data_IF_914944366166
#
_entry.id   IF_914944366166
#
_cell.length_a   1.000
_cell.length_b   1.000
_cell.length_c   1.000
_cell.angle_alpha   90.00
_cell.angle_beta   90.00
_cell.angle_gamma   90.00
#
_symmetry.space_group_name_H-M   'P 1'
#
loop_
_entity.id
_entity.type
_entity.pdbx_description
1 polymer ?
#
# COMPACT_ATOMS: atom_id res chain seq x y z
N UNK A 1 18.82 -6.45 2.16
CA UNK A 1 19.06 -5.11 1.09
C UNK A 1 19.52 -4.03 2.28
N UNK A 2 20.53 -2.85 1.47
CA UNK A 2 21.39 -2.06 2.08
C UNK A 2 20.27 -0.79 1.89
N UNK A 3 20.06 -0.10 3.48
CA UNK A 3 19.48 1.01 3.31
C UNK A 3 19.35 2.30 2.56
N UNK A 4 19.05 2.95 1.52
CA UNK A 4 19.45 3.70 0.88
C UNK A 4 18.94 5.11 1.32
N UNK A 5 17.79 4.91 1.93
CA UNK A 5 16.68 6.66 2.36
C UNK A 5 16.97 6.56 3.93
N UNK A 6 16.97 7.91 4.02
CA UNK A 6 16.30 8.63 5.63
C UNK A 6 14.70 7.58 6.11
N UNK A 7 14.11 7.05 5.19
CA UNK A 7 12.89 6.09 5.45
C UNK A 7 12.67 5.15 6.91
N UNK A 8 11.85 5.31 7.95
CA UNK A 8 11.99 4.81 9.02
C UNK A 8 10.98 3.58 9.03
N UNK A 9 10.45 3.49 7.56
CA UNK A 9 10.12 1.98 6.78
C UNK A 9 10.71 1.44 5.98
N UNK A 10 11.89 1.77 5.23
CA UNK A 10 12.83 1.26 5.04
C UNK A 10 14.00 0.62 5.65
N UNK A 11 14.44 1.47 7.46
CA UNK A 11 15.02 0.81 7.90
C UNK A 11 14.34 -0.17 9.18
N UNK A 12 13.07 0.05 9.91
CA UNK A 12 12.30 -1.13 9.89
C UNK A 12 12.74 -2.57 9.51
N UNK A 13 12.37 -2.30 7.91
CA UNK A 13 12.41 -4.09 7.21
C UNK A 13 13.62 -4.41 6.90
N UNK A 14 14.61 -3.56 6.80
CA UNK A 14 15.89 -3.59 6.71
C UNK A 14 16.69 -4.83 8.05
N UNK A 15 16.42 -4.37 9.33
CA UNK A 15 16.71 -4.42 10.39
C UNK A 15 16.13 -5.52 10.46
N UNK A 16 15.06 -6.13 9.27
CA UNK A 16 14.50 -7.99 10.50
C UNK A 16 13.30 -7.47 10.48
N UNK A 17 12.50 -6.40 11.25
CA UNK A 17 10.99 -6.58 11.92
C UNK A 17 10.32 -6.44 10.54
N UNK A 18 8.96 -7.41 11.07
CA UNK A 18 7.90 -7.21 10.28
C UNK A 18 6.96 -5.58 10.39
N UNK A 19 7.48 -5.18 9.23
CA UNK A 19 6.31 -3.78 9.03
C UNK A 19 4.98 -3.56 9.49
N UNK A 20 4.77 -2.48 9.58
CA UNK A 20 3.35 -2.37 9.91
C UNK A 20 2.94 -0.87 9.09
N UNK A 21 2.18 -1.30 8.11
CA UNK A 21 2.02 -0.16 6.95
C UNK A 21 0.04 -0.27 7.63
N UNK A 22 -0.59 0.98 7.33
CA UNK A 22 -1.96 1.18 7.32
C UNK A 22 -2.59 2.37 6.57
N UNK A 23 -3.76 2.09 5.88
CA UNK A 23 -4.36 3.23 5.02
C UNK A 23 -4.99 4.31 5.40
N UNK A 24 -5.13 5.44 5.38
CA UNK A 24 -5.56 6.71 5.45
C UNK A 24 -6.40 7.19 4.07
N UNK A 25 -7.52 7.51 4.03
CA UNK A 25 -8.60 7.89 3.02
C UNK A 25 -8.46 9.37 3.26
N UNK A 26 -7.71 10.06 2.32
CA UNK A 26 -8.15 11.67 2.29
C UNK A 26 -9.64 11.97 1.99
N UNK A 27 -10.02 13.30 2.73
CA UNK A 27 -11.48 13.72 2.37
C UNK A 27 -12.00 13.90 0.90
N UNK A 28 -13.34 14.10 0.74
CA UNK A 28 -13.85 15.03 -0.35
C UNK A 28 -14.51 16.60 0.19
N UNK A 29 -12.98 17.11 0.43
CA UNK A 29 -13.05 18.50 0.65
C UNK A 29 -11.84 18.71 1.08
N UNK A 30 -11.65 20.33 1.73
CA UNK A 30 -10.43 20.82 2.28
C UNK A 30 -10.39 20.55 3.75
N UNK A 31 -11.69 20.41 4.34
CA UNK A 31 -11.02 20.09 5.74
C UNK A 31 -10.30 19.07 6.20
N UNK A 32 -8.95 19.15 6.66
CA UNK A 32 -7.61 18.18 7.29
C UNK A 32 -7.91 17.51 8.04
N UNK A 33 -8.85 17.81 9.08
CA UNK A 33 -9.33 17.14 10.27
C UNK A 33 -9.82 15.70 10.34
N UNK A 34 -10.10 14.93 8.78
CA UNK A 34 -10.95 13.93 8.93
C UNK A 34 -9.05 12.86 9.02
N UNK A 35 -8.45 13.55 8.21
CA UNK A 35 -7.13 12.74 8.16
C UNK A 35 -6.19 12.63 9.02
N UNK A 36 -6.09 14.11 9.84
CA UNK A 36 -5.64 14.17 11.10
C UNK A 36 -6.15 13.08 12.05
N UNK A 37 -7.74 12.86 12.47
CA UNK A 37 -8.10 12.21 13.35
C UNK A 37 -7.76 10.58 13.12
N UNK A 38 -8.15 9.99 11.73
CA UNK A 38 -7.67 8.79 11.28
C UNK A 38 -5.87 8.56 11.27
N UNK A 39 -5.55 8.83 11.31
CA UNK A 39 -3.56 9.58 11.84
C UNK A 39 -3.88 9.05 12.93
N UNK A 40 -4.01 9.65 13.82
CA UNK A 40 -3.66 9.77 15.27
C UNK A 40 -4.50 8.49 15.92
N UNK A 41 -5.51 8.16 15.68
CA UNK A 41 -5.98 6.56 16.37
C UNK A 41 -5.30 5.77 15.55
N UNK A 42 -4.35 5.65 14.59
CA UNK A 42 -3.55 4.43 14.53
C UNK A 42 -1.50 4.25 14.49
N UNK A 43 -1.33 6.24 15.04
CA UNK A 43 -0.14 5.90 15.08
C UNK A 43 0.84 5.11 15.82
N UNK A 44 0.51 5.11 16.50
CA UNK A 44 1.04 4.28 17.83
C UNK A 44 1.40 3.03 17.18
N UNK A 45 0.93 2.20 16.41
CA UNK A 45 0.75 0.69 15.87
C UNK A 45 1.06 0.75 14.55
N UNK A 46 1.53 1.81 13.59
CA UNK A 46 1.89 1.41 12.53
C UNK A 46 3.16 1.70 12.57
N UNK A 47 4.05 1.54 11.53
CA UNK A 47 5.32 2.30 11.11
C UNK A 47 5.20 3.26 10.25
N UNK A 48 4.28 3.23 8.97
CA UNK A 48 3.65 4.07 7.99
C UNK A 48 2.52 4.03 7.79
N UNK A 49 2.24 5.44 7.07
CA UNK A 49 0.51 5.77 6.56
C UNK A 49 0.35 5.68 5.59
N UNK A 50 -0.01 5.30 4.77
CA UNK A 50 -0.33 5.33 2.97
C UNK A 50 -1.70 6.47 3.21
N UNK A 51 -1.07 7.32 2.10
CA UNK A 51 -1.89 8.53 1.39
C UNK A 51 -2.85 7.65 0.68
N UNK A 52 -3.66 7.69 0.11
CA UNK A 52 -4.58 7.27 -1.14
C UNK A 52 -4.53 8.54 -2.08
N UNK A 53 -4.41 8.35 -3.37
CA UNK A 53 -4.49 9.07 -4.08
C UNK A 53 -5.90 9.04 -4.87
N UNK A 54 -7.06 9.88 -5.10
CA UNK A 54 -7.85 9.76 -5.59
C UNK A 54 -9.20 8.09 -5.68
N UNK A 55 -8.51 7.30 -4.81
CA UNK A 55 -8.77 6.29 -4.76
C UNK A 55 -10.41 5.54 -5.93
N UNK A 56 -10.52 4.65 -6.38
CA UNK A 56 -11.58 4.13 -7.08
C UNK A 56 -11.99 5.60 -8.19
N UNK A 57 -10.94 6.30 -8.36
CA UNK A 57 -11.26 7.71 -8.93
C UNK A 57 -12.44 8.84 -8.93
N UNK A 58 -12.09 8.84 -7.36
CA UNK A 58 -13.24 9.75 -6.87
C UNK A 58 -12.10 11.07 -6.40
N UNK A 59 -12.75 11.67 -6.78
CA UNK A 59 -11.84 13.30 -6.50
C UNK A 59 -12.15 13.68 -4.95
N UNK A 60 -10.75 13.46 -4.24
CA UNK A 60 -10.41 14.03 -2.64
C UNK A 60 -9.26 15.30 -2.52
N UNK A 61 -9.10 15.10 -1.21
CA UNK A 61 -7.89 15.99 -1.14
C UNK A 61 -6.84 15.56 -1.36
N UNK A 62 -5.51 15.90 -2.42
CA UNK A 62 -4.57 15.64 -2.93
C UNK A 62 -3.31 14.97 -1.85
N UNK A 63 -3.15 13.77 -2.16
CA UNK A 63 -2.27 12.83 -1.41
C UNK A 63 -1.11 13.43 -1.07
N UNK A 64 -0.47 14.17 -1.70
CA UNK A 64 0.37 15.13 -1.31
C UNK A 64 0.80 15.79 -0.46
N UNK A 65 -0.40 16.58 -0.09
CA UNK A 65 -1.23 17.97 0.92
C UNK A 65 -1.13 17.12 2.31
N UNK A 66 -2.29 15.87 1.79
CA UNK A 66 -2.07 14.78 3.64
C UNK A 66 -0.96 14.34 3.75
N UNK A 67 0.49 14.08 2.89
CA UNK A 67 1.43 13.28 3.54
C UNK A 67 2.11 14.27 4.12
N UNK A 68 2.21 16.23 3.85
CA UNK A 68 2.78 16.81 4.31
C UNK A 68 2.60 17.52 5.82
N UNK A 69 1.13 17.54 5.70
CA UNK A 69 0.59 17.22 7.54
C UNK A 69 0.69 16.60 8.01
N UNK A 70 0.61 15.30 7.75
CA UNK A 70 1.39 14.29 8.66
C UNK A 70 2.75 13.85 8.89
N UNK A 71 3.45 14.55 8.25
CA UNK A 71 4.68 14.99 8.06
C UNK A 71 5.16 15.59 9.27
N UNK A 72 4.32 17.12 8.76
CA UNK A 72 4.36 18.22 10.20
C UNK A 72 3.71 17.11 11.87
N UNK A 73 3.00 16.33 11.80
CA UNK A 73 3.00 15.93 13.18
C UNK A 73 3.82 15.23 13.44
N UNK A 74 5.33 14.88 12.75
CA UNK A 74 5.99 14.15 13.29
C UNK A 74 5.87 12.27 12.40
N UNK A 75 4.77 12.14 11.78
CA UNK A 75 4.22 10.79 11.24
C UNK A 75 5.05 10.37 9.96
N UNK A 76 5.06 9.09 9.79
CA UNK A 76 5.89 8.33 8.47
C UNK A 76 4.61 8.30 7.49
N UNK A 77 4.56 9.30 6.31
CA UNK A 77 3.52 8.68 5.29
C UNK A 77 4.38 7.94 4.40
N UNK A 78 3.03 7.14 3.69
CA UNK A 78 3.69 6.95 2.30
C UNK A 78 2.46 7.57 1.39
N UNK A 79 3.52 8.53 0.51
CA UNK A 79 2.90 9.00 -0.65
C UNK A 79 2.18 8.22 -1.89
N UNK A 80 1.17 7.67 -1.74
CA UNK A 80 0.33 6.71 -2.88
C UNK A 80 0.62 8.08 -3.86
N UNK A 81 0.74 7.89 -5.45
CA UNK A 81 0.91 8.65 -6.89
C UNK A 81 0.05 7.91 -7.99
N UNK A 82 -0.55 8.34 -8.18
CA UNK A 82 -1.24 7.66 -9.93
C UNK A 82 -0.41 8.16 -10.51
N UNK A 83 -0.10 7.77 -11.55
CA UNK A 83 -0.25 7.96 -13.21
C UNK A 83 -1.57 8.50 -13.98
N UNK A 84 -2.54 7.95 -13.53
CA UNK A 84 -4.02 8.30 -14.30
C UNK A 84 -4.47 9.76 -14.45
N UNK A 85 -3.90 10.64 -13.11
CA UNK A 85 -4.43 12.56 -13.23
C UNK A 85 -3.43 13.35 -13.62
N UNK A 86 -2.17 12.23 -14.23
CA UNK A 86 -0.54 13.41 -13.76
C UNK A 86 0.29 12.90 -15.38
N UNK A 87 1.08 14.16 -16.33
CA UNK A 87 1.78 13.81 -16.81
C UNK A 87 3.03 13.75 -16.24
N UNK A 88 4.30 13.19 -17.00
CA UNK A 88 5.53 13.06 -16.49
C UNK A 88 6.03 14.28 -15.68
N UNK A 89 5.74 15.51 -16.36
CA UNK A 89 6.61 16.55 -15.70
C UNK A 89 5.81 17.16 -14.28
N UNK A 90 4.52 16.84 -14.17
CA UNK A 90 3.71 17.18 -13.00
C UNK A 90 3.75 16.03 -11.73
N UNK A 91 4.41 14.75 -12.20
CA UNK A 91 5.03 13.90 -11.25
C UNK A 91 6.33 13.80 -10.88
N UNK A 92 6.80 14.29 -11.62
CA UNK A 92 8.58 14.61 -11.35
C UNK A 92 8.39 15.96 -10.34
N UNK A 93 7.77 16.85 -10.40
CA UNK A 93 7.22 18.11 -9.56
C UNK A 93 6.66 17.78 -8.50
N UNK A 94 5.52 17.13 -8.06
CA UNK A 94 5.15 16.37 -7.42
C UNK A 94 6.22 15.57 -5.87
N UNK A 95 7.04 14.81 -6.89
CA UNK A 95 8.12 13.94 -5.97
C UNK A 95 9.36 14.89 -5.80
N UNK A 96 9.76 15.89 -6.24
CA UNK A 96 10.46 16.80 -5.71
C UNK A 96 9.86 17.87 -4.76
N UNK A 97 8.37 18.09 -4.78
CA UNK A 97 7.72 18.73 -3.88
C UNK A 97 7.88 17.47 -2.55
N UNK A 98 7.15 16.74 -2.60
CA UNK A 98 7.32 15.24 -1.04
C UNK A 98 8.77 15.83 -0.79
N UNK A 99 10.05 15.84 -1.41
CA UNK A 99 10.86 15.00 -1.20
C UNK A 99 11.49 16.52 -0.19
N UNK A 100 11.48 17.72 -0.32
CA UNK A 100 11.10 19.14 -0.03
C UNK A 100 10.67 19.19 1.40
N UNK A 101 9.66 18.05 1.75
CA UNK A 101 9.37 18.07 2.92
C UNK A 101 9.28 16.87 4.15
N UNK A 102 10.53 16.25 3.12
CA UNK A 102 11.48 15.32 4.11
C UNK A 102 10.50 13.89 4.11
N UNK A 103 9.89 13.61 3.25
CA UNK A 103 8.61 12.69 2.56
C UNK A 103 8.89 11.42 1.88
N UNK A 104 9.93 10.10 2.24
CA UNK A 104 10.77 9.67 1.99
C UNK A 104 9.73 8.10 1.51
N UNK A 105 8.86 7.64 1.40
CA UNK A 105 8.16 6.57 0.89
C UNK A 105 7.18 7.40 -0.36
N UNK A 106 7.29 6.50 -1.30
CA UNK A 106 6.19 6.65 -2.26
C UNK A 106 5.79 5.04 -3.10
N UNK A 107 4.60 5.08 -3.23
CA UNK A 107 3.94 3.95 -3.65
C UNK A 107 3.61 4.29 -4.78
N UNK A 108 3.95 3.54 -6.15
CA UNK A 108 4.01 4.35 -7.59
C UNK A 108 2.60 3.14 -8.14
N UNK A 109 1.82 4.09 -8.68
CA UNK A 109 -0.03 3.29 -9.07
C UNK A 109 -0.24 3.34 -10.20
N UNK A 110 -0.93 3.24 -11.18
CA UNK A 110 -1.08 3.39 -12.35
C UNK A 110 -2.64 3.94 -12.03
N UNK A 111 -3.53 3.79 -10.88
CA UNK A 111 -5.29 4.25 -10.49
C UNK A 111 -5.84 3.04 -11.53
N UNK A 112 -7.22 4.02 -10.83
CA UNK A 112 -8.41 3.06 -11.18
C UNK A 112 -8.98 4.32 -12.35
N UNK A 113 -9.45 3.45 -13.72
CA UNK A 113 -10.26 4.04 -14.77
C UNK A 113 -11.07 5.11 -14.34
N UNK A 114 -11.38 6.58 -14.95
CA UNK A 114 -12.24 7.40 -14.53
C UNK A 114 -13.30 6.83 -14.76
N UNK A 115 -14.32 6.22 -15.20
CA UNK A 115 -15.49 5.14 -15.58
C UNK A 115 -15.99 4.74 -13.90
N UNK A 116 -14.89 4.64 -13.08
CA UNK A 116 -15.53 4.28 -11.71
C UNK A 116 -15.63 5.05 -10.51
N UNK A 117 -15.27 6.52 -11.35
CA UNK A 117 -15.17 7.67 -10.45
C UNK A 117 -16.59 8.63 -10.49
N UNK A 118 -16.54 9.77 -10.04
CA UNK A 118 -17.35 10.89 -10.10
C UNK A 118 -17.10 11.87 -11.03
N UNK A 119 -16.05 11.80 -11.54
CA UNK A 119 -15.65 12.51 -12.62
C UNK A 119 -15.63 12.03 -13.98
N UNK A 120 -16.17 10.64 -14.77
CA UNK A 120 -16.42 10.06 -15.66
C UNK A 120 -15.59 10.09 -17.10
N UNK A 121 -16.33 11.54 -17.37
CA UNK A 121 -15.72 12.83 -18.49
C UNK A 121 -14.46 13.03 -18.47
N UNK A 122 -13.84 12.79 -17.65
CA UNK A 122 -12.26 13.30 -17.22
C UNK A 122 -11.26 12.69 -17.98
N UNK A 123 -10.14 13.32 -18.73
CA UNK A 123 -9.18 12.71 -19.37
C UNK A 123 -8.00 11.46 -18.48
N UNK A 124 -8.08 10.35 -19.03
CA UNK A 124 -6.89 9.42 -18.52
C UNK A 124 -5.70 10.56 -19.01
N UNK A 125 -4.92 10.37 -17.70
CA UNK A 125 -3.05 11.09 -18.57
C UNK A 125 -2.52 9.73 -19.28
N UNK A 126 -2.18 8.77 -18.13
CA UNK A 126 -1.78 7.81 -18.19
C UNK A 126 -0.22 7.86 -19.28
N UNK A 127 0.66 9.34 -19.16
CA UNK A 127 1.54 9.60 -20.16
C UNK A 127 2.87 8.61 -20.02
N UNK A 128 2.85 7.77 -18.54
CA UNK A 128 3.83 6.90 -18.01
C UNK A 128 2.74 5.84 -17.30
N UNK A 129 3.57 4.45 -17.18
CA UNK A 129 2.83 3.76 -16.52
C UNK A 129 3.54 3.85 -15.12
N UNK A 130 2.60 2.86 -14.20
CA UNK A 130 3.28 2.82 -12.33
C UNK A 130 4.40 2.13 -12.97
N UNK A 131 5.15 1.34 -13.45
CA UNK A 131 6.53 0.66 -13.16
C UNK A 131 7.44 2.03 -14.20
N UNK A 132 6.89 2.59 -14.90
CA UNK A 132 7.64 3.82 -15.98
C UNK A 132 8.09 4.38 -14.21
N UNK A 133 7.14 5.26 -14.12
CA UNK A 133 7.41 6.06 -12.94
C UNK A 133 7.86 5.62 -11.64
N UNK A 134 8.12 4.23 -11.18
CA UNK A 134 9.18 3.71 -10.35
C UNK A 134 10.41 4.08 -10.80
N UNK A 135 10.57 3.64 -12.25
CA UNK A 135 11.95 3.79 -12.56
C UNK A 135 12.13 5.61 -12.98
N UNK A 136 11.28 5.80 -13.10
CA UNK A 136 11.59 7.83 -12.76
C UNK A 136 11.89 7.92 -11.09
N UNK A 137 10.98 7.38 -10.71
CA UNK A 137 11.88 7.58 -8.90
C UNK A 137 12.88 7.42 -8.65
N UNK A 138 13.58 6.10 -9.36
CA UNK A 138 14.48 5.39 -9.01
C UNK A 138 15.72 6.34 -10.14
N UNK A 139 15.35 6.27 -10.91
CA UNK A 139 16.46 7.29 -11.47
C UNK A 139 16.96 8.99 -10.95
N UNK A 140 15.60 9.46 -10.72
CA UNK A 140 16.22 10.69 -10.04
C UNK A 140 16.80 10.78 -8.58
N UNK A 141 16.10 9.57 -7.90
CA UNK A 141 16.62 9.52 -6.82
C UNK A 141 18.35 9.01 -6.79
N UNK A 142 18.75 7.80 -8.06
CA UNK A 142 20.31 7.23 -7.71
C UNK A 142 21.25 7.87 -8.67
N UNK A 143 20.63 8.58 -9.84
CA UNK A 143 21.54 9.29 -10.79
C UNK A 143 21.42 10.62 -10.62
N UNK A 144 20.61 11.13 -9.83
CA UNK A 144 19.87 12.95 -10.03
C UNK A 144 19.28 13.38 -11.40
N UNK A 145 19.43 12.63 -12.06
CA UNK A 145 18.81 13.63 -13.14
C UNK A 145 17.19 13.08 -13.59
N UNK A 146 16.54 14.14 -14.07
CA UNK A 146 15.23 14.23 -14.48
C UNK A 146 14.89 13.36 -15.59
N UNK A 147 13.97 12.77 -16.28
CA UNK A 147 13.77 12.07 -16.96
C UNK A 147 14.56 12.18 -18.50
N UNK A 148 14.60 13.58 -18.89
CA UNK A 148 15.15 14.40 -19.71
C UNK A 148 16.21 14.23 -19.86
N UNK A 149 17.07 13.80 -18.65
CA UNK A 149 18.49 13.16 -19.11
C UNK A 149 18.93 14.93 -18.13
N UNK A 150 18.84 15.73 -18.15
CA UNK A 150 19.01 16.70 -17.34
C UNK A 150 19.62 16.61 -15.34
N UNK A 151 20.24 17.24 -14.83
CA UNK A 151 20.58 16.96 -13.57
C UNK A 151 19.59 17.49 -12.54
N UNK A 152 19.23 16.80 -11.90
CA UNK A 152 18.79 17.98 -10.38
C UNK A 152 19.60 18.26 -9.31
N UNK A 153 19.03 19.78 -8.94
CA UNK A 153 19.59 20.38 -7.83
C UNK A 153 18.97 19.53 -6.43
N UNK A 154 19.85 18.17 -6.15
CA UNK A 154 18.97 17.87 -5.09
C UNK A 154 18.73 16.49 -5.29
N UNK A 155 19.11 15.55 -4.81
CA UNK A 155 18.53 14.25 -5.23
C UNK A 155 17.05 13.55 -4.20
N UNK A 156 15.54 13.42 -4.47
CA UNK A 156 14.75 12.69 -4.06
C UNK A 156 14.96 11.57 -3.07
N UNK A 157 14.92 11.39 -1.91
CA UNK A 157 15.46 9.72 -0.99
C UNK A 157 14.45 9.54 -0.63
N UNK A 158 13.72 8.71 -1.87
CA UNK A 158 12.71 8.17 -1.61
C UNK A 158 12.81 6.32 -1.62
N UNK A 159 11.84 5.84 -0.85
CA UNK A 159 12.11 4.38 -0.83
C UNK A 159 10.69 3.89 -1.62
N UNK A 160 10.89 3.77 -2.39
CA UNK A 160 9.93 3.09 -3.82
C UNK A 160 9.26 1.81 -3.43
N UNK A 161 8.17 2.18 -3.72
CA UNK A 161 6.98 0.94 -3.50
C UNK A 161 5.80 0.87 -4.85
N UNK A 162 5.25 -0.16 -4.79
CA UNK A 162 4.73 -0.50 -5.79
C UNK A 162 3.53 -1.58 -5.32
N UNK A 163 2.24 -1.66 -5.74
CA UNK A 163 0.85 -2.15 -5.43
C UNK A 163 1.33 -3.97 -6.51
N UNK A 164 0.93 -5.02 -5.59
CA UNK A 164 0.93 -6.25 -6.42
C UNK A 164 -0.22 -6.73 -6.36
N UNK A 165 -1.20 -7.51 -7.58
CA UNK A 165 -2.10 -8.04 -6.99
C UNK A 165 -2.22 -9.43 -6.85
N UNK A 166 -1.69 -10.51 -6.25
CA UNK A 166 -1.46 -12.29 -5.99
C UNK A 166 -2.42 -12.99 -6.94
N UNK A 167 -4.16 -12.48 -7.02
CA UNK A 167 -4.75 -13.20 -7.29
C UNK A 167 -5.50 -12.96 -8.93
N UNK A 168 -5.11 -11.82 -9.70
CA UNK A 168 -6.19 -11.66 -10.80
C UNK A 168 -5.42 -12.49 -11.91
N UNK A 169 -5.72 -13.16 -12.56
CA UNK A 169 -5.92 -13.69 -14.01
C UNK A 169 -5.02 -12.65 -15.00
N UNK A 170 -4.76 -13.70 -15.96
CA UNK A 170 -3.69 -14.78 -15.76
C UNK A 170 -2.86 -14.84 -14.58
N UNK A 171 -3.17 -16.10 -13.78
CA UNK A 171 -2.46 -16.59 -12.94
C UNK A 171 -0.74 -16.29 -12.60
N UNK A 172 -0.32 -17.11 -13.71
CA UNK A 172 0.92 -17.62 -14.08
C UNK A 172 2.08 -16.07 -14.20
N UNK A 173 1.28 -15.08 -15.06
CA UNK A 173 1.95 -14.09 -15.15
C UNK A 173 1.96 -13.01 -13.54
N UNK A 174 1.72 -13.47 -13.03
CA UNK A 174 1.49 -12.31 -11.73
C UNK A 174 3.27 -12.23 -11.50
N UNK A 175 3.87 -13.03 -11.10
CA UNK A 175 5.52 -13.22 -10.70
C UNK A 175 5.88 -12.83 -11.60
N UNK A 176 6.21 -13.34 -12.68
CA UNK A 176 6.95 -11.94 -13.86
C UNK A 176 6.24 -10.91 -13.98
N UNK A 177 5.08 -10.12 -13.19
CA UNK A 177 5.00 -9.11 -13.44
C UNK A 177 5.60 -8.20 -11.95
N UNK A 178 5.78 -9.00 -10.99
CA UNK A 178 6.38 -8.61 -9.80
C UNK A 178 7.96 -8.32 -10.35
N UNK A 179 8.52 -9.40 -11.14
CA UNK A 179 10.12 -9.07 -11.51
C UNK A 179 10.23 -8.34 -12.01
N UNK A 180 9.50 -7.67 -13.37
CA UNK A 180 9.32 -6.62 -13.84
C UNK A 180 9.15 -5.10 -12.99
N UNK A 181 8.34 -5.11 -11.69
CA UNK A 181 8.71 -3.95 -11.02
C UNK A 181 9.80 -4.04 -10.29
N UNK A 182 10.33 -5.20 -9.68
CA UNK A 182 11.54 -4.91 -9.22
C UNK A 182 12.70 -4.59 -10.07
N UNK A 183 12.80 -4.85 -11.50
CA UNK A 183 13.74 -4.45 -12.41
C UNK A 183 13.44 -3.23 -12.32
N UNK A 184 12.51 -2.40 -12.01
CA UNK A 184 12.28 -1.15 -12.35
C UNK A 184 12.72 0.15 -11.33
N UNK A 185 12.98 -1.16 -10.09
CA UNK A 185 13.60 -0.36 -8.81
C UNK A 185 12.42 -0.35 -7.93
N UNK A 186 11.36 -1.03 -7.58
CA UNK A 186 10.49 -1.10 -7.02
C UNK A 186 11.44 -2.14 -5.66
N UNK A 187 11.47 -1.80 -4.13
CA UNK A 187 12.02 -1.77 -3.10
C UNK A 187 11.33 -2.29 -2.14
N UNK A 188 9.47 -2.26 -1.82
CA UNK A 188 8.73 -2.84 -1.31
C UNK A 188 7.53 -2.89 -2.23
N UNK A 189 6.75 -4.28 -1.93
CA UNK A 189 5.40 -4.33 -2.54
C UNK A 189 4.75 -4.04 -1.33
N UNK A 190 3.11 -3.58 -1.47
CA UNK A 190 1.92 -4.06 -0.33
C UNK A 190 0.89 -4.93 -1.60
N UNK A 191 0.81 -6.09 -1.27
CA UNK A 191 -0.36 -6.32 -1.58
C UNK A 191 -1.81 -6.01 -1.37
N UNK A 192 -2.68 -6.76 -2.88
CA UNK A 192 -3.99 -6.50 -2.63
C UNK A 192 -4.61 -7.54 -1.54
N UNK A 193 -5.71 -7.46 -1.04
CA UNK A 193 -6.20 -7.90 0.57
C UNK A 193 -6.15 -9.25 0.16
N UNK A 194 -5.64 -9.97 0.97
CA UNK A 194 -5.53 -11.59 0.89
C UNK A 194 -6.75 -11.96 1.83
N UNK A 195 -7.29 -12.92 0.94
CA UNK A 195 -8.31 -13.65 1.53
C UNK A 195 -8.31 -15.25 1.83
N UNK A 196 -7.70 -15.62 0.29
CA UNK A 196 -7.46 -17.08 0.00
C UNK A 196 -5.92 -17.12 0.26
N UNK A 197 -5.54 -17.49 1.03
CA UNK A 197 -4.12 -18.24 1.67
C UNK A 197 -3.55 -19.19 0.79
N UNK A 198 -4.23 -19.88 0.28
CA UNK A 198 -3.36 -20.90 -0.07
C UNK A 198 -2.91 -20.53 -1.41
N UNK A 199 -3.78 -19.49 -2.30
CA UNK A 199 -2.99 -19.04 -3.44
C UNK A 199 -1.94 -18.02 -3.41
N UNK A 200 -2.41 -16.87 -2.15
CA UNK A 200 -1.25 -16.51 -1.79
C UNK A 200 0.28 -16.90 -1.31
N UNK A 201 0.11 -18.37 -1.00
CA UNK A 201 1.40 -19.38 -1.05
C UNK A 201 1.65 -19.61 -2.09
N UNK A 202 1.38 -20.04 -3.15
CA UNK A 202 1.79 -20.81 -4.15
C UNK A 202 2.26 -19.68 -4.91
N UNK A 203 1.37 -18.40 -4.64
CA UNK A 203 2.23 -17.45 -5.64
C UNK A 203 3.97 -16.71 -5.10
N UNK A 204 3.46 -17.04 -3.55
CA UNK A 204 5.33 -16.21 -2.77
C UNK A 204 5.97 -17.50 -3.36
N UNK A 205 5.61 -19.14 -3.04
CA UNK A 205 6.66 -19.86 -3.72
C UNK A 205 7.21 -19.58 -4.93
N UNK A 206 6.32 -19.05 -5.98
CA UNK A 206 6.83 -18.48 -7.44
C UNK A 206 7.96 -17.35 -6.93
N UNK A 207 7.49 -16.59 -6.16
CA UNK A 207 8.51 -15.25 -5.61
C UNK A 207 10.06 -15.77 -4.72
N UNK A 208 9.72 -16.53 -4.48
CA UNK A 208 10.78 -17.29 -3.64
C UNK A 208 11.77 -18.15 -4.59
N UNK A 209 11.10 -19.19 -5.59
CA UNK A 209 11.88 -19.29 -6.20
C UNK A 209 12.71 -18.51 -7.40
N UNK A 210 12.69 -17.44 -7.72
CA UNK A 210 13.04 -16.48 -8.58
C UNK A 210 13.99 -15.61 -7.58
N UNK A 211 14.10 -16.01 -6.07
CA UNK A 211 15.06 -14.65 -5.22
C UNK A 211 14.11 -13.62 -5.12
N UNK A 212 13.10 -12.86 -5.64
CA UNK A 212 12.10 -11.77 -5.69
C UNK A 212 12.25 -11.27 -4.09
N UNK A 213 12.20 -11.83 -3.52
CA UNK A 213 12.30 -11.76 -1.78
C UNK A 213 13.35 -11.01 -1.14
N UNK A 214 14.41 -11.45 -1.70
CA UNK A 214 16.03 -11.09 -1.23
C UNK A 214 15.65 -9.60 -1.67
N UNK A 215 15.08 -8.88 -3.08
CA UNK A 215 15.11 -8.05 -3.38
C UNK A 215 14.42 -6.88 -3.55
N UNK A 216 12.95 -7.11 -3.21
CA UNK A 216 12.39 -6.70 -2.35
C UNK A 216 11.34 -6.70 -1.38
N UNK A 217 10.84 -6.12 -0.45
CA UNK A 217 9.76 -6.68 0.56
C UNK A 217 8.75 -6.85 0.49
N UNK A 218 7.86 -7.79 0.62
CA UNK A 218 6.40 -7.79 0.59
C UNK A 218 5.66 -7.87 1.91
N UNK A 219 4.84 -6.95 1.77
CA UNK A 219 3.88 -6.76 3.09
C UNK A 219 3.06 -7.30 2.52
N UNK A 220 1.91 -8.06 3.23
CA UNK A 220 0.81 -8.46 2.72
C UNK A 220 -0.43 -7.29 3.11
N UNK A 221 -1.50 -7.84 2.08
CA UNK A 221 -2.54 -6.85 2.20
C UNK A 221 -3.73 -7.66 3.32
N UNK A 222 -4.34 -6.90 3.98
CA UNK A 222 -5.30 -7.02 4.97
C UNK A 222 -6.22 -6.54 5.21
N UNK A 223 -7.47 -6.75 4.89
CA UNK A 223 -8.68 -5.85 5.38
C UNK A 223 -9.68 -6.65 6.02
N UNK A 224 -10.11 -6.33 7.29
CA UNK A 224 -11.04 -7.15 8.21
C UNK A 224 -12.42 -6.92 7.67
N UNK A 225 -12.94 -7.98 7.61
CA UNK A 225 -14.57 -7.85 7.39
C UNK A 225 -15.41 -7.72 7.87
N UNK A 226 -16.40 -6.36 8.11
CA UNK A 226 -17.23 -5.78 8.80
C UNK A 226 -18.53 -6.93 8.86
N UNK A 227 -18.51 -7.45 7.48
CA UNK A 227 -20.14 -8.52 7.53
C UNK A 227 -19.90 -9.43 5.99
N UNK A 228 -21.17 -9.97 6.47
CA UNK A 228 -21.31 -10.82 5.40
C UNK A 228 -21.94 -10.14 3.49
N UNK A 229 -22.23 -8.91 3.58
CA UNK A 229 -22.42 -8.15 2.92
C UNK A 229 -21.29 -7.37 2.29
N UNK A 230 -20.31 -6.76 2.81
CA UNK A 230 -18.86 -6.66 2.56
C UNK A 230 -18.21 -7.83 2.16
N UNK A 231 -17.99 -9.08 2.35
CA UNK A 231 -17.61 -10.27 2.21
C UNK A 231 -17.90 -10.38 0.36
N UNK A 232 -19.39 -10.31 0.46
CA UNK A 232 -20.47 -10.27 -0.83
C UNK A 232 -19.65 -9.25 -1.96
N UNK A 233 -19.88 -8.26 -1.48
CA UNK A 233 -19.16 -7.08 -1.68
C UNK A 233 -18.01 -7.26 -2.89
N UNK A 234 -17.23 -7.71 -1.92
CA UNK A 234 -16.01 -7.70 -2.66
C UNK A 234 -15.47 -8.88 -3.17
N UNK A 235 -15.92 -10.09 -3.25
CA UNK A 235 -16.54 -11.36 -4.24
C UNK A 235 -16.58 -10.68 -5.44
N UNK A 236 -17.94 -10.04 -5.56
CA UNK A 236 -18.37 -9.98 -6.74
C UNK A 236 -18.57 -9.16 -7.86
N UNK A 237 -18.10 -7.71 -6.88
CA UNK A 237 -17.86 -6.03 -7.57
C UNK A 237 -16.69 -5.63 -7.60
N UNK A 238 -15.79 -6.08 -6.66
CA UNK A 238 -14.19 -5.72 -7.17
C UNK A 238 -13.28 -6.12 -7.40
N UNK A 239 -13.02 -5.98 -8.33
CA UNK A 239 -11.82 -6.41 -9.39
C UNK A 239 -10.93 -7.12 -8.90
N UNK A 240 -10.11 -8.08 -8.95
CA UNK A 240 -9.15 -9.00 -8.49
C UNK A 240 -9.12 -9.18 -7.21
N UNK A 241 -9.94 -9.01 -7.02
CA UNK A 241 -10.39 -9.81 -5.10
C UNK A 241 -10.52 -11.34 -5.51
N UNK A 242 -10.16 -11.91 -4.75
CA UNK A 242 -9.88 -13.39 -4.51
C UNK A 242 -10.70 -13.81 -3.53
N UNK A 243 -12.15 -13.42 -3.10
CA UNK A 243 -12.94 -14.03 -1.83
C UNK A 243 -13.27 -15.09 -1.42
N UNK A 244 -12.57 -16.61 -1.01
CA UNK A 244 -13.35 -17.70 -0.87
C UNK A 244 -14.78 -17.96 -0.03
N UNK A 245 -15.34 -18.96 -0.76
CA UNK A 245 -17.04 -19.07 0.02
C UNK A 245 -16.73 -19.73 1.38
N UNK A 246 -15.66 -20.09 2.02
CA UNK A 246 -15.46 -20.16 3.27
C UNK A 246 -15.55 -19.07 4.45
N UNK A 247 -14.85 -17.93 3.39
CA UNK A 247 -15.06 -16.44 4.17
C UNK A 247 -16.52 -16.31 4.56
N UNK A 248 -17.36 -16.42 3.37
CA UNK A 248 -18.80 -16.27 3.27
C UNK A 248 -19.67 -16.63 4.59
N UNK A 249 -19.17 -18.01 4.47
CA UNK A 249 -20.14 -19.10 5.43
C UNK A 249 -19.66 -18.92 7.09
N UNK A 250 -18.24 -18.53 6.75
CA UNK A 250 -17.86 -18.75 8.38
C UNK A 250 -18.75 -16.99 9.02
N UNK A 251 -18.58 -16.38 8.43
CA UNK A 251 -19.37 -14.91 8.90
C UNK A 251 -20.84 -14.83 8.61
N UNK A 252 -21.67 -16.06 7.93
CA UNK A 252 -23.03 -16.21 7.95
C UNK A 252 -23.28 -17.36 9.34
N UNK A 253 -21.80 -17.93 9.70
CA UNK A 253 -22.09 -18.75 11.04
C UNK A 253 -22.65 -18.50 12.08
N UNK A 254 -22.32 -16.73 12.13
CA UNK A 254 -22.17 -16.09 13.68
C UNK A 254 -23.63 -15.35 13.68
N UNK A 255 -23.78 -14.66 14.40
CA UNK A 255 -24.91 -13.73 15.00
C UNK A 255 -24.76 -12.39 13.99
N UNK A 256 -25.41 -11.81 13.42
CA UNK A 256 -25.56 -10.28 12.78
C UNK A 256 -24.53 -9.33 13.36
N UNK A 257 -24.75 -9.12 14.50
CA UNK A 257 -23.88 -7.54 15.84
C UNK A 257 -22.20 -8.43 15.75
N UNK A 258 -21.90 -10.18 16.08
CA UNK A 258 -20.95 -10.46 15.77
C UNK A 258 -19.87 -10.84 14.58
N UNK A 259 -20.53 -10.26 13.57
CA UNK A 259 -19.75 -10.51 12.16
C UNK A 259 -18.84 -9.52 11.82
N UNK A 260 -18.88 -8.47 12.93
CA UNK A 260 -17.77 -7.35 12.75
C UNK A 260 -16.71 -7.96 13.60
N UNK A 261 -16.67 -8.71 14.67
CA UNK A 261 -15.61 -9.32 15.54
C UNK A 261 -15.01 -10.25 14.70
N UNK A 262 -15.72 -11.09 14.44
CA UNK A 262 -15.33 -12.56 14.00
C UNK A 262 -14.41 -12.04 12.38
N UNK A 263 -15.00 -11.49 12.31
CA UNK A 263 -13.97 -10.61 10.83
C UNK A 263 -12.69 -10.12 10.92
N UNK A 264 -12.30 -9.67 11.83
CA UNK A 264 -11.12 -9.13 13.14
C UNK A 264 -10.48 -10.32 13.32
N UNK A 265 -11.42 -11.45 13.76
CA UNK A 265 -10.35 -12.41 14.50
C UNK A 265 -10.04 -13.15 12.89
N UNK A 266 -10.69 -13.34 11.99
CA UNK A 266 -10.28 -13.90 10.74
C UNK A 266 -8.95 -13.03 10.54
N UNK A 267 -9.09 -11.89 10.42
CA UNK A 267 -7.76 -10.90 10.15
C UNK A 267 -6.30 -11.45 10.92
N UNK A 268 -6.73 -11.70 12.16
CA UNK A 268 -5.38 -12.19 13.46
C UNK A 268 -4.83 -13.49 13.12
N UNK A 269 -5.99 -14.32 12.74
CA UNK A 269 -5.35 -15.33 12.51
C UNK A 269 -5.17 -15.63 10.71
N UNK A 270 -5.24 -14.63 9.94
CA UNK A 270 -4.19 -14.62 8.70
C UNK A 270 -3.23 -14.04 8.62
N UNK A 271 -2.94 -13.07 9.78
CA UNK A 271 -1.43 -12.57 10.07
C UNK A 271 -0.81 -13.58 10.55
N UNK A 272 -0.87 -14.51 11.66
CA UNK A 272 -0.43 -15.58 12.33
C UNK A 272 0.22 -16.87 11.07
N UNK A 273 -0.94 -16.79 10.11
CA UNK A 273 -0.19 -18.02 9.11
C UNK A 273 0.26 -17.76 8.14
N UNK A 274 0.83 -15.68 7.95
CA UNK A 274 1.53 -14.85 6.91
C UNK A 274 2.88 -14.69 7.02
N UNK A 275 2.54 -14.92 8.53
CA UNK A 275 4.52 -14.58 8.88
C UNK A 275 4.69 -15.55 9.19
N UNK A 276 4.66 -16.58 9.19
CA UNK A 276 5.34 -17.92 8.56
C UNK A 276 5.18 -18.48 7.18
N UNK A 277 5.36 -17.22 6.13
CA UNK A 277 5.15 -17.38 4.58
C UNK A 277 6.51 -16.95 4.14
N UNK A 278 7.43 -17.82 4.04
CA UNK A 278 8.77 -17.32 3.30
C UNK A 278 8.18 -15.86 2.39
N UNK A 279 9.44 -15.15 3.28
CA UNK A 279 9.78 -14.15 2.20
C UNK A 279 8.19 -12.84 2.02
N UNK A 280 7.60 -13.10 2.95
CA UNK A 280 6.84 -11.80 4.24
C UNK A 280 7.34 -11.43 5.20
N UNK A 281 7.71 -10.33 4.64
CA UNK A 281 8.45 -8.75 5.66
C UNK A 281 7.21 -7.44 6.72
N UNK A 282 6.15 -8.01 6.60
CA UNK A 282 5.17 -6.96 6.48
C UNK A 282 3.92 -7.28 6.37
N UNK A 283 3.18 -6.11 6.92
CA UNK A 283 1.80 -6.14 7.14
C UNK A 283 0.87 -5.06 6.59
N UNK A 284 -0.13 -4.88 5.75
CA UNK A 284 -0.90 -3.52 5.19
C UNK A 284 -2.10 -3.64 5.31
N UNK A 285 -2.58 -2.92 6.48
CA UNK A 285 -4.00 -3.23 7.01
C UNK A 285 -4.69 -2.34 6.87
N UNK A 286 -5.81 -2.44 5.73
CA UNK A 286 -6.73 -1.33 5.30
C UNK A 286 -7.68 -1.43 6.13
N UNK A 287 -8.46 -0.97 6.88
CA UNK A 287 -8.76 -0.70 7.30
C UNK A 287 -10.30 0.60 7.16
N UNK A 288 -10.65 -0.13 6.00
CA UNK A 288 -11.56 1.07 5.26
C UNK A 288 -12.56 1.88 6.22
N UNK A 289 -12.61 3.23 6.39
CA UNK A 289 -13.64 4.09 7.41
C UNK A 289 -13.79 2.95 8.57
N UNK A 290 -12.62 2.08 9.44
CA UNK A 290 -12.43 1.60 10.59
C UNK A 290 -11.11 1.61 11.07
N UNK A 291 -10.57 2.27 11.13
CA UNK A 291 -8.99 2.71 11.31
C UNK A 291 -8.95 2.48 12.58
N UNK A 292 -9.95 3.09 13.66
CA UNK A 292 -9.97 2.18 15.11
C UNK A 292 -9.71 1.02 15.49
N UNK A 293 -9.80 -0.27 14.74
CA UNK A 293 -9.70 -1.35 14.53
C UNK A 293 -8.25 -1.68 14.48
N UNK A 294 -7.46 -0.90 13.65
CA UNK A 294 -5.85 -1.25 13.56
C UNK A 294 -5.46 -1.12 14.72
N UNK A 295 -5.13 -0.33 15.83
CA UNK A 295 -4.85 -1.04 17.20
C UNK A 295 -4.78 -2.67 17.58
N UNK A 296 -6.33 -2.95 18.05
CA UNK A 296 -6.63 -3.99 18.21
C UNK A 296 -6.21 -5.42 17.08
N UNK A 297 -5.95 -5.16 16.24
CA UNK A 297 -5.41 -6.33 15.44
C UNK A 297 -3.69 -6.53 15.61
N UNK A 298 -3.44 -5.32 15.45
CA UNK A 298 -1.49 -4.84 15.31
C UNK A 298 -1.18 -5.58 17.66
N UNK A 299 -2.29 -5.27 17.88
CA UNK A 299 -1.89 -6.09 19.20
C UNK A 299 -2.06 -7.32 19.53
N UNK A 300 -3.10 -7.48 19.27
CA UNK A 300 -3.55 -9.25 18.90
C UNK A 300 -3.10 -10.00 18.25
N UNK A 301 -2.26 -9.62 17.55
CA UNK A 301 -1.53 -10.22 16.43
C UNK A 301 -0.13 -10.27 16.88
N UNK A 302 0.08 -9.40 17.91
CA UNK A 302 2.13 -9.53 18.50
C UNK A 302 2.85 -8.66 17.86
N UNK A 303 2.26 -7.78 16.73
CA UNK A 303 2.97 -6.72 16.54
C UNK A 303 2.95 -5.42 17.25
N UNK A 304 2.86 -5.35 18.13
CA UNK A 304 2.96 -4.38 19.30
C UNK A 304 3.79 -4.85 20.06
N UNK A 305 4.68 -3.76 20.69
CA UNK A 305 4.78 -2.19 20.54
C UNK A 305 5.81 -2.35 18.92
N UNK A 306 5.73 -0.64 18.41
CA UNK A 306 5.92 -1.10 17.34
C UNK A 306 7.96 -0.75 17.67
N UNK A 307 8.86 -1.55 16.37
CA UNK A 307 9.83 -1.14 16.81
C UNK A 307 10.52 0.01 16.52
N UNK A 308 12.03 0.48 17.01
CA UNK A 308 12.57 2.11 17.24
C UNK A 308 13.51 1.59 16.67
N UNK A 309 13.47 2.55 15.55
CA UNK A 309 14.77 2.71 14.45
C UNK A 309 15.31 4.25 14.55
N UNK A 310 16.72 4.10 14.54
CA UNK A 310 17.44 5.41 14.74
C UNK A 310 17.50 5.83 13.00
#
# INVERSE_FOLDING_TARGET
MSVKTPSKLEKILNEGHYAVTSECGPPRGSNPEHIIKKAELIKDHVDAINITDNQTSMTRLCSLAACIRLKLMGLEPVLQMVTRDRNRIALQSDILGAASFDIHNILCLSGDHNSFGDCPQGQNVHDIDSMQLAQMVRLMRDEGKFISGDELDGQPQMFVGAAANPFADPFEIRVPRLAKKVAAGVEFIQTQCIYNLDKFEEWMKGVVDRGLHEKCYILAGLTPMKSVGMAKYMQKRVPGMDVPDEVITRLQGVEKDKQADEGIKMCIESIERLKEVEGVKGFHIMAIEWEEKVPEIVEAADLYPRPKVD
#
